data_IF_668741439302
#
_entry.id   IF_668741439302
#
_cell.length_a   1.000
_cell.length_b   1.000
_cell.length_c   1.000
_cell.angle_alpha   90.00
_cell.angle_beta   90.00
_cell.angle_gamma   90.00
#
_symmetry.space_group_name_H-M   'P 1'
#
loop_
_entity.id
_entity.type
_entity.pdbx_description
1 polymer ?
#
# COMPACT_ATOMS: atom_id res chain seq x y z
N UNK A 1 3.85 3.22 3.38
CA UNK A 1 5.51 2.66 3.54
C UNK A 1 4.52 1.37 4.76
N UNK A 2 4.18 1.64 5.85
CA UNK A 2 3.91 0.40 7.08
C UNK A 2 3.15 -0.67 5.93
N UNK A 3 1.60 0.23 5.17
CA UNK A 3 0.88 -1.11 4.25
C UNK A 3 1.90 -1.12 3.39
N UNK A 4 3.14 -0.97 2.61
CA UNK A 4 3.97 -1.94 2.01
C UNK A 4 5.41 -2.54 2.21
N UNK A 5 5.08 -2.79 4.13
CA UNK A 5 6.10 -3.52 4.26
C UNK A 5 7.79 -2.50 4.21
N UNK A 6 7.58 -1.58 3.76
CA UNK A 6 9.24 -1.12 3.43
C UNK A 6 9.42 -0.15 4.43
N UNK A 7 10.42 -0.22 5.39
CA UNK A 7 11.08 0.84 6.50
C UNK A 7 11.22 1.96 5.85
N UNK A 8 10.97 3.27 6.28
CA UNK A 8 10.81 4.58 6.11
C UNK A 8 12.31 5.22 7.25
N UNK A 9 13.10 5.69 6.48
CA UNK A 9 14.04 6.76 7.21
C UNK A 9 13.26 7.92 7.13
N UNK A 10 13.56 8.17 8.35
CA UNK A 10 12.22 9.95 9.22
C UNK A 10 13.70 10.47 8.15
N UNK A 11 12.91 11.43 7.38
CA UNK A 11 13.93 13.02 6.44
C UNK A 11 13.57 13.96 7.95
N UNK A 12 14.74 14.41 7.74
CA UNK A 12 14.93 15.95 8.27
C UNK A 12 14.30 17.63 7.65
N UNK A 13 12.92 17.86 8.43
CA UNK A 13 12.20 19.00 7.64
C UNK A 13 12.91 20.10 7.46
N UNK A 14 14.52 20.12 7.19
CA UNK A 14 14.85 21.16 6.86
C UNK A 14 15.45 20.64 5.07
N UNK A 15 15.44 19.15 4.93
CA UNK A 15 15.47 18.77 3.43
C UNK A 15 14.43 18.20 2.85
N UNK A 16 13.01 18.30 3.97
CA UNK A 16 12.08 18.07 3.38
C UNK A 16 11.56 18.83 1.89
N UNK A 17 11.27 18.10 1.07
CA UNK A 17 10.82 19.20 -0.63
C UNK A 17 10.06 17.75 -1.01
N UNK A 18 9.09 18.57 -1.69
CA UNK A 18 7.56 17.48 -2.36
C UNK A 18 8.31 16.61 -3.22
N UNK A 19 8.90 17.62 -4.12
CA UNK A 19 9.25 17.20 -5.76
C UNK A 19 10.66 16.18 -5.92
N UNK A 20 11.21 16.38 -4.33
CA UNK A 20 12.34 15.12 -4.14
C UNK A 20 12.04 13.95 -3.69
N UNK A 21 10.54 13.41 -2.90
CA UNK A 21 9.76 12.41 -2.80
C UNK A 21 8.76 11.82 -3.76
N UNK A 22 8.39 12.67 -4.46
CA UNK A 22 7.59 12.32 -5.67
C UNK A 22 7.03 10.58 -6.13
N UNK A 23 9.14 10.64 -6.78
CA UNK A 23 9.33 8.94 -7.14
C UNK A 23 8.93 8.02 -6.33
N UNK A 24 9.18 8.07 -4.79
CA UNK A 24 8.81 7.32 -3.95
C UNK A 24 7.02 7.18 -3.63
N UNK A 25 6.37 8.74 -4.28
CA UNK A 25 4.65 7.95 -3.59
C UNK A 25 3.96 6.92 -4.46
N UNK A 26 4.31 6.59 -5.62
CA UNK A 26 3.75 5.47 -6.55
C UNK A 26 2.81 6.15 -7.79
N UNK A 27 3.07 7.90 -7.83
CA UNK A 27 2.40 8.39 -8.99
C UNK A 27 3.35 7.40 -10.48
N UNK A 28 2.24 7.85 -11.79
CA UNK A 28 2.67 7.37 -12.89
C UNK A 28 3.44 8.65 -13.24
N UNK A 29 4.15 8.53 -14.22
CA UNK A 29 4.93 9.36 -14.87
C UNK A 29 4.37 10.69 -15.49
N UNK A 30 2.31 10.44 -15.90
CA UNK A 30 1.84 12.10 -16.20
C UNK A 30 1.70 12.45 -14.65
N UNK A 31 1.25 11.76 -13.86
CA UNK A 31 1.26 12.37 -12.53
C UNK A 31 2.24 12.96 -12.16
N UNK A 32 3.86 12.46 -12.04
CA UNK A 32 4.93 13.56 -12.24
C UNK A 32 4.88 14.41 -12.74
N UNK A 33 4.49 14.25 -14.30
CA UNK A 33 4.64 15.66 -15.01
C UNK A 33 3.52 16.43 -14.49
N UNK A 34 2.10 16.16 -14.14
CA UNK A 34 1.53 17.24 -13.69
C UNK A 34 2.03 17.64 -12.13
N UNK A 35 2.63 17.18 -11.18
CA UNK A 35 2.99 17.67 -10.00
C UNK A 35 3.90 18.11 -10.55
N UNK A 36 4.91 18.48 -11.56
CA UNK A 36 5.94 19.20 -11.60
C UNK A 36 5.61 20.65 -11.89
N UNK A 37 4.40 20.35 -12.90
CA UNK A 37 3.65 21.80 -12.93
C UNK A 37 3.23 22.69 -12.02
N UNK A 38 2.85 22.27 -10.72
CA UNK A 38 1.78 22.84 -9.47
C UNK A 38 2.91 23.74 -9.43
N UNK A 39 3.41 24.86 -9.06
CA UNK A 39 4.01 25.95 -8.77
C UNK A 39 4.04 26.27 -7.32
N UNK A 40 2.70 26.16 -6.92
CA UNK A 40 2.66 26.64 -5.45
C UNK A 40 2.58 25.44 -4.76
N UNK A 41 3.41 25.20 -3.46
CA UNK A 41 3.91 24.22 -2.24
C UNK A 41 2.46 23.78 -1.76
N UNK A 42 1.68 24.80 -1.40
CA UNK A 42 0.31 24.20 -0.89
C UNK A 42 -0.34 23.21 -1.70
N UNK A 43 -0.25 23.49 -2.75
CA UNK A 43 -1.07 23.13 -3.83
C UNK A 43 -0.88 21.70 -4.01
N UNK A 44 0.65 21.86 -4.59
CA UNK A 44 1.48 20.45 -4.73
C UNK A 44 1.60 19.58 -3.23
N UNK A 45 1.14 19.79 -1.90
CA UNK A 45 0.86 18.85 -0.88
C UNK A 45 0.09 18.41 -0.91
N UNK A 46 -1.34 19.39 -1.66
CA UNK A 46 -2.98 19.37 -1.60
C UNK A 46 -3.06 17.36 -3.13
N UNK A 47 -2.36 17.88 -3.88
CA UNK A 47 -2.58 16.73 -4.91
C UNK A 47 -1.44 15.63 -4.50
N UNK A 48 -0.26 15.15 -4.16
CA UNK A 48 0.15 14.46 -2.67
C UNK A 48 -0.76 13.69 -2.04
N UNK A 49 -1.64 14.47 -1.36
CA UNK A 49 -2.22 13.80 0.01
C UNK A 49 -3.80 13.07 -0.55
N UNK A 50 -4.46 14.11 -1.72
CA UNK A 50 -5.25 13.41 -2.72
C UNK A 50 -5.10 11.59 -3.44
N UNK A 51 -4.00 11.65 -3.88
CA UNK A 51 -3.24 10.08 -4.69
C UNK A 51 -2.96 9.26 -3.58
N UNK A 52 -2.06 9.47 -1.82
CA UNK A 52 -1.93 8.91 -1.20
C UNK A 52 -3.04 8.57 -0.41
N UNK A 53 -4.01 9.45 -0.68
CA UNK A 53 -5.70 8.78 0.46
C UNK A 53 -6.03 7.85 -0.68
N UNK A 54 -6.26 8.11 -2.17
CA UNK A 54 -6.75 6.86 -3.08
C UNK A 54 -5.39 5.53 -2.83
N UNK A 55 -4.65 5.74 -2.71
CA UNK A 55 -3.00 4.61 -2.67
C UNK A 55 -3.48 3.68 -1.12
N UNK A 56 -3.98 4.56 -0.32
CA UNK A 56 -3.93 3.97 0.87
C UNK A 56 -5.37 2.89 0.79
N UNK A 57 -6.52 3.29 0.41
CA UNK A 57 -7.75 2.67 0.43
C UNK A 57 -7.66 1.36 -0.62
N UNK A 58 -6.60 1.53 -1.78
CA UNK A 58 -6.84 0.46 -2.33
C UNK A 58 -5.77 -0.58 -2.13
N UNK A 59 -4.35 0.10 -0.82
CA UNK A 59 -3.96 -1.05 -0.47
C UNK A 59 -4.47 -1.91 0.61
N UNK A 60 -5.62 -1.18 1.42
CA UNK A 60 -6.34 -1.72 2.67
C UNK A 60 -7.02 -2.94 1.49
N UNK A 61 -7.31 -3.20 0.21
CA UNK A 61 -8.58 -3.41 -0.26
C UNK A 61 -7.45 -4.75 -0.86
N UNK A 62 -6.70 -4.75 -1.57
CA UNK A 62 -5.19 -5.87 -1.64
C UNK A 62 -5.05 -6.14 -0.49
N UNK A 63 -4.60 -5.94 0.58
CA UNK A 63 -4.24 -6.79 1.92
C UNK A 63 -5.64 -7.44 2.60
N UNK A 64 -6.97 -6.82 2.52
CA UNK A 64 -8.24 -7.61 2.50
C UNK A 64 -7.76 -8.64 1.73
N UNK A 65 -7.68 -8.85 0.39
CA UNK A 65 -8.15 -10.36 -0.57
C UNK A 65 -6.72 -11.22 -0.40
N UNK A 66 -5.54 -10.56 0.02
CA UNK A 66 -4.51 -11.71 0.71
C UNK A 66 -4.90 -12.56 1.40
N UNK A 67 -5.55 -11.68 2.60
CA UNK A 67 -6.32 -12.23 3.94
C UNK A 67 -7.01 -13.54 3.71
N UNK A 68 -7.65 -13.16 2.61
CA UNK A 68 -8.79 -14.56 1.65
C UNK A 68 -8.24 -14.95 1.32
N UNK A 69 -7.24 -14.99 0.72
CA UNK A 69 -6.56 -15.91 -0.22
C UNK A 69 -5.83 -17.23 0.67
N UNK A 70 -5.11 -16.32 2.10
CA UNK A 70 -4.61 -17.31 2.92
C UNK A 70 -5.49 -17.96 4.12
N UNK A 71 -6.75 -17.80 4.14
CA UNK A 71 -7.53 -18.44 5.23
C UNK A 71 -8.35 -19.27 3.57
N UNK A 72 -8.20 -19.29 2.16
CA UNK A 72 -8.17 -20.28 1.33
C UNK A 72 -7.62 -21.03 1.20
N UNK A 73 -6.30 -21.13 1.43
CA UNK A 73 -4.87 -21.34 2.20
C UNK A 73 -5.54 -22.79 3.04
N UNK A 74 -5.87 -22.13 4.37
CA UNK A 74 -6.21 -22.94 5.65
C UNK A 74 -7.44 -23.79 5.21
N UNK A 75 -8.19 -23.59 4.33
CA UNK A 75 -9.50 -24.64 3.43
C UNK A 75 -8.87 -25.73 3.80
N UNK A 76 -8.34 -26.53 4.43
CA UNK A 76 -7.66 -27.90 4.34
C UNK A 76 -8.47 -28.76 3.76
N UNK A 77 -7.74 -29.29 2.65
CA UNK A 77 -8.44 -30.74 1.95
C UNK A 77 -8.34 -31.37 2.75
N UNK A 78 -9.50 -31.42 3.57
CA UNK A 78 -10.03 -32.71 4.19
C UNK A 78 -10.14 -33.56 3.66
N UNK A 79 -9.11 -34.68 3.00
CA UNK A 79 -9.38 -35.94 2.48
C UNK A 79 -10.50 -36.38 2.99
N UNK A 80 -11.59 -37.32 3.10
CA UNK A 80 -12.74 -37.78 3.47
C UNK A 80 -12.78 -38.86 4.39
N UNK A 81 -11.32 -39.08 4.47
CA UNK A 81 -10.63 -40.64 5.22
C UNK A 81 -9.87 -40.22 6.13
N UNK A 82 -9.61 -39.22 6.48
CA UNK A 82 -8.97 -38.94 7.59
C UNK A 82 -9.54 -39.28 8.77
N UNK A 83 -10.12 -40.21 9.59
CA UNK A 83 -10.57 -40.55 10.04
C UNK A 83 -10.10 -40.87 11.62
N UNK A 84 -8.38 -40.26 11.84
CA UNK A 84 -7.63 -40.64 13.48
C UNK A 84 -8.00 -40.27 14.46
N UNK A 85 -8.98 -38.85 14.30
CA UNK A 85 -9.47 -38.68 15.87
C UNK A 85 -10.75 -39.25 16.28
N UNK A 86 -11.37 -40.59 15.83
CA UNK A 86 -12.59 -40.92 16.09
C UNK A 86 -12.36 -41.95 17.00
N UNK A 87 -12.25 -42.05 18.42
CA UNK A 87 -12.80 -43.16 19.32
C UNK A 87 -14.20 -43.30 19.98
N UNK A 88 -14.29 -44.26 19.85
CA UNK A 88 -15.68 -44.99 20.46
C UNK A 88 -16.02 -44.90 22.46
#
# INVERSE_FOLDING_TARGET
>A
YELMGVIFDPIPVDKFNTYMLAHKMGFSFDQEYELLKITKESDRLAYILDHLTSTISVLEQVDRTKAMIEMNGHFRNFDPLDFKDFEI
#
